data_IF_149553868968
#
_entry.id   IF_149553868968
#
_cell.length_a   1.000
_cell.length_b   1.000
_cell.length_c   1.000
_cell.angle_alpha   90.00
_cell.angle_beta   90.00
_cell.angle_gamma   90.00
#
_symmetry.space_group_name_H-M   'P 1'
#
loop_
_entity.id
_entity.type
_entity.pdbx_description
1 polymer ?
#
# COMPACT_ATOMS: atom_id res chain seq x y z
N UNK A 1 -4.97 3.57 7.58
CA UNK A 1 -4.85 2.21 7.96
C UNK A 1 -3.43 1.25 7.74
N UNK A 2 -3.23 1.86 6.27
CA UNK A 2 -1.78 1.27 5.95
C UNK A 2 -0.59 2.09 6.23
N UNK A 3 -0.68 3.27 6.32
CA UNK A 3 0.52 4.38 6.79
C UNK A 3 0.70 4.01 8.24
N UNK A 4 0.20 3.25 9.12
CA UNK A 4 0.63 2.97 10.84
C UNK A 4 1.71 1.67 10.70
N UNK A 5 1.02 0.71 9.63
CA UNK A 5 1.94 -0.30 9.64
C UNK A 5 2.97 -0.24 8.99
N UNK A 6 2.89 0.60 7.91
CA UNK A 6 4.01 0.65 7.02
C UNK A 6 5.48 1.66 8.15
N UNK A 7 4.65 2.61 9.11
CA UNK A 7 5.71 3.09 10.11
C UNK A 7 6.51 1.86 10.78
N UNK A 8 5.50 1.15 11.32
CA UNK A 8 6.03 0.39 12.28
C UNK A 8 7.00 -0.62 11.20
N UNK A 9 6.77 -0.82 10.22
CA UNK A 9 7.76 -1.55 9.21
C UNK A 9 8.54 -1.18 9.02
N UNK A 10 8.73 0.42 8.48
CA UNK A 10 10.32 1.25 8.41
C UNK A 10 10.85 1.56 10.14
N UNK A 11 9.83 1.45 10.98
CA UNK A 11 11.52 1.36 12.15
C UNK A 11 11.83 0.22 12.25
N UNK A 12 11.50 -1.14 11.98
CA UNK A 12 11.84 -2.16 12.00
C UNK A 12 12.71 -2.84 11.38
N UNK A 13 12.64 -1.82 9.85
CA UNK A 13 13.37 -2.28 8.08
C UNK A 13 15.00 -2.63 8.73
N UNK A 14 15.57 -2.14 9.55
CA UNK A 14 17.06 -2.33 9.68
C UNK A 14 17.29 -2.89 10.78
N UNK A 15 16.26 -3.69 11.23
CA UNK A 15 17.15 -4.61 12.61
C UNK A 15 16.15 -6.16 11.99
N UNK A 16 14.74 -6.21 11.13
CA UNK A 16 14.34 -7.29 11.11
C UNK A 16 14.21 -7.54 9.54
N UNK A 17 15.01 -8.39 8.94
CA UNK A 17 15.10 -8.55 7.46
C UNK A 17 13.62 -9.22 7.13
N UNK A 18 12.55 -10.03 7.68
CA UNK A 18 11.66 -10.43 7.48
C UNK A 18 10.63 -9.28 6.87
N UNK A 19 10.94 -8.28 7.95
CA UNK A 19 10.24 -7.26 7.94
C UNK A 19 10.56 -6.21 6.41
N UNK A 20 11.85 -6.00 6.22
CA UNK A 20 12.69 -6.00 4.95
C UNK A 20 12.19 -6.60 3.77
N UNK A 21 12.17 -7.49 3.71
CA UNK A 21 11.80 -8.50 2.95
C UNK A 21 9.74 -8.06 2.52
N UNK A 22 9.29 -8.20 3.44
CA UNK A 22 7.97 -7.43 3.12
C UNK A 22 7.57 -6.27 2.78
N UNK A 23 8.26 -5.15 2.65
CA UNK A 23 8.40 -3.81 2.54
C UNK A 23 9.04 -4.23 1.24
N UNK A 24 9.82 -4.88 0.64
CA UNK A 24 10.43 -4.38 -0.55
C UNK A 24 9.06 -5.28 -1.75
N UNK A 25 8.14 -6.79 -0.97
CA UNK A 25 7.49 -6.96 -2.07
C UNK A 25 6.52 -6.32 -2.17
N UNK A 26 5.65 -5.54 -0.89
CA UNK A 26 4.60 -4.57 -0.84
C UNK A 26 5.01 -3.09 -2.28
N UNK A 27 6.11 -3.13 -1.94
CA UNK A 27 6.55 -2.03 -2.65
C UNK A 27 6.81 -2.17 -4.51
N UNK A 28 7.17 -3.82 -4.44
CA UNK A 28 6.90 -4.36 -5.97
C UNK A 28 5.60 -4.43 -6.47
N UNK A 29 4.54 -4.62 -5.48
CA UNK A 29 3.12 -4.84 -5.72
C UNK A 29 2.58 -3.38 -5.75
N UNK A 30 2.61 -2.59 -5.13
CA UNK A 30 2.48 -1.13 -5.75
C UNK A 30 3.19 -0.65 -7.27
N UNK A 31 3.83 -1.27 -7.42
CA UNK A 31 4.17 -0.91 -9.21
C UNK A 31 3.47 -1.90 -10.12
N UNK A 32 3.44 -2.67 -9.51
CA UNK A 32 2.49 -3.69 -10.15
C UNK A 32 1.06 -3.06 -10.65
N UNK A 33 0.67 -2.21 -9.68
CA UNK A 33 -0.57 -1.97 -9.51
C UNK A 33 -0.66 -0.91 -9.88
N UNK A 34 0.49 -0.03 -10.14
CA UNK A 34 0.16 1.50 -10.74
C UNK A 34 0.71 1.27 -12.37
N UNK A 35 1.02 0.40 -12.90
CA UNK A 35 1.55 -0.51 -14.73
C UNK A 35 -0.15 -0.58 -14.80
N UNK A 36 -0.88 -1.11 -14.28
CA UNK A 36 -2.46 -2.09 -14.14
C UNK A 36 -3.37 -0.23 -14.80
N UNK A 37 -2.76 0.54 -13.70
CA UNK A 37 -3.82 1.91 -13.68
C UNK A 37 -3.14 3.12 -15.05
N UNK A 38 -2.31 2.49 -15.33
CA UNK A 38 -1.96 3.45 -16.50
C UNK A 38 -2.02 2.27 -18.11
N UNK A 39 -1.74 1.44 -17.77
CA UNK A 39 -2.60 0.38 -19.24
C UNK A 39 -4.26 0.70 -18.94
N UNK A 40 -5.15 0.94 -18.03
CA UNK A 40 -6.42 1.32 -18.54
C UNK A 40 -6.40 2.66 -19.00
N UNK A 41 -5.83 3.45 -17.78
CA UNK A 41 -5.61 5.14 -18.30
C UNK A 41 -5.65 5.00 -20.21
N UNK A 42 -4.50 4.29 -20.25
CA UNK A 42 -4.49 4.75 -21.80
C UNK A 42 -5.69 3.94 -22.69
N UNK A 43 -6.04 2.85 -22.19
CA UNK A 43 -7.38 2.16 -22.99
C UNK A 43 -8.62 2.97 -22.90
N UNK A 44 -8.52 4.03 -21.64
CA UNK A 44 -9.94 4.95 -21.88
C UNK A 44 -9.86 5.87 -23.03
N UNK A 45 -8.54 6.12 -23.33
CA UNK A 45 -7.77 6.97 -24.19
C UNK A 45 -8.17 6.72 -25.23
N UNK A 46 -7.79 5.69 -26.32
CA UNK A 46 -8.20 5.18 -27.04
C UNK A 46 -9.75 4.80 -27.64
N UNK A 47 -10.22 4.38 -26.26
CA UNK A 47 -11.37 3.93 -26.43
C UNK A 47 -12.49 6.00 -26.75
N UNK A 48 -12.22 6.82 -26.38
CA UNK A 48 -12.62 7.95 -26.46
C UNK A 48 -12.25 8.44 -27.73
N UNK A 49 -10.71 8.09 -28.43
CA UNK A 49 -10.77 8.64 -29.40
C UNK A 49 -11.26 7.89 -30.24
N UNK A 50 -11.95 6.31 -30.99
CA UNK A 50 -12.37 6.05 -30.50
C UNK A 50 -14.15 6.05 -31.69
N UNK A 51 -14.47 6.38 -30.17
CA UNK A 51 -16.13 7.05 -30.43
C UNK A 51 -15.99 8.79 -31.31
N UNK A 52 -14.97 9.79 -31.40
CA UNK A 52 -14.88 10.60 -31.36
C UNK A 52 -14.66 10.87 -33.10
N UNK A 53 -13.41 9.47 -33.29
CA UNK A 53 -13.69 9.52 -35.10
C UNK A 53 -14.58 9.09 -35.62
N UNK A 54 -15.69 8.14 -35.08
CA UNK A 54 -16.90 7.84 -35.44
C UNK A 54 -17.62 8.75 -35.28
N UNK A 55 -17.90 9.87 -34.94
CA UNK A 55 -18.78 11.43 -35.40
C UNK A 55 -18.33 11.86 -36.36
N UNK A 56 -17.18 11.60 -37.34
CA UNK A 56 -16.23 12.35 -38.42
C UNK A 56 -16.66 11.47 -39.44
N UNK A 57 -16.99 10.00 -39.58
CA UNK A 57 -16.33 9.26 -40.69
C UNK A 57 -17.82 8.71 -40.71
N UNK A 58 -18.52 8.27 -41.90
CA UNK A 58 -19.36 7.82 -42.01
C UNK A 58 -19.24 6.95 -42.57
N UNK A 59 -18.58 5.63 -41.82
CA UNK A 59 -18.26 4.27 -41.90
C UNK A 59 -19.20 2.86 -40.94
N UNK A 60 -19.52 1.97 -41.97
CA UNK A 60 -20.48 1.26 -41.68
C UNK A 60 -19.60 0.13 -40.51
N UNK A 61 -19.11 0.57 -39.48
CA UNK A 61 -18.11 -0.23 -38.39
C UNK A 61 -19.35 0.12 -37.12
N UNK A 62 -20.31 0.86 -37.28
CA UNK A 62 -21.16 1.60 -36.16
C UNK A 62 -22.05 0.53 -35.61
N UNK A 63 -21.70 -0.32 -35.66
CA UNK A 63 -22.35 -1.55 -34.98
C UNK A 63 -21.85 -3.05 -33.69
N UNK A 64 -20.44 -2.46 -34.06
CA UNK A 64 -19.65 -2.94 -32.83
C UNK A 64 -19.25 -2.07 -31.81
N UNK A 65 -20.07 -2.39 -30.41
CA UNK A 65 -19.60 -1.50 -29.30
C UNK A 65 -18.34 -1.54 -29.27
N UNK A 66 -17.59 -0.48 -28.41
CA UNK A 66 -16.15 -0.37 -27.94
C UNK A 66 -15.74 -1.38 -27.12
N UNK A 67 -16.40 -2.08 -26.45
CA UNK A 67 -16.28 -3.25 -25.61
C UNK A 67 -16.37 -4.53 -26.31
N UNK A 68 -16.72 -4.80 -27.78
CA UNK A 68 -16.84 -6.02 -28.40
C UNK A 68 -15.54 -6.13 -29.19
N UNK A 69 -14.42 -5.30 -29.20
CA UNK A 69 -13.70 -4.96 -30.06
C UNK A 69 -12.17 -6.37 -29.86
N UNK A 70 -12.05 -7.00 -30.68
CA UNK A 70 -11.30 -8.39 -30.14
C UNK A 70 -9.97 -7.57 -29.15
N UNK A 71 -9.37 -6.51 -29.91
CA UNK A 71 -8.19 -6.22 -28.50
C UNK A 71 -8.65 -5.68 -27.50
N UNK A 72 -9.98 -4.87 -27.47
CA UNK A 72 -10.66 -4.67 -26.20
C UNK A 72 -10.92 -5.57 -25.16
N UNK A 73 -11.33 -6.80 -25.72
CA UNK A 73 -11.66 -7.57 -24.92
C UNK A 73 -10.43 -8.72 -24.57
N UNK A 74 -9.44 -8.84 -25.12
CA UNK A 74 -8.21 -9.54 -25.03
C UNK A 74 -7.48 -8.61 -23.99
N UNK A 75 -7.26 -6.62 -23.70
CA UNK A 75 -6.85 -6.47 -22.82
C UNK A 75 -7.08 -6.44 -21.35
N UNK A 76 -9.07 -6.10 -21.53
CA UNK A 76 -9.49 -6.49 -20.41
C UNK A 76 -9.63 -8.00 -19.61
N UNK A 77 -9.55 -8.56 -20.42
CA UNK A 77 -9.07 -10.02 -19.76
C UNK A 77 -7.48 -10.42 -19.17
N UNK A 78 -6.15 -9.75 -19.88
CA UNK A 78 -5.02 -9.58 -19.70
C UNK A 78 -4.90 -8.21 -18.29
N UNK A 79 -5.71 -7.30 -17.93
CA UNK A 79 -6.03 -6.67 -17.05
C UNK A 79 -6.73 -7.62 -15.65
N UNK A 80 -7.70 -8.28 -16.02
CA UNK A 80 -8.36 -8.92 -14.69
C UNK A 80 -7.60 -10.41 -14.39
N UNK A 81 -6.62 -10.75 -15.29
CA UNK A 81 -5.65 -11.68 -14.55
C UNK A 81 -4.77 -10.86 -13.81
N UNK A 82 -4.28 -9.67 -14.34
CA UNK A 82 -3.03 -9.19 -13.54
C UNK A 82 -3.89 -8.88 -11.97
N UNK A 83 -5.05 -7.97 -12.26
CA UNK A 83 -5.80 -7.51 -10.83
C UNK A 83 -6.00 -8.92 -9.95
N UNK A 84 -6.38 -9.88 -10.37
CA UNK A 84 -6.36 -11.12 -9.30
C UNK A 84 -5.18 -11.43 -8.93
N UNK A 85 -3.93 -11.31 -9.93
CA UNK A 85 -2.68 -11.30 -9.20
C UNK A 85 -2.73 -10.56 -7.39
N UNK A 86 -2.49 -9.48 -8.54
CA UNK A 86 -2.25 -8.27 -7.20
C UNK A 86 -3.16 -8.13 -6.08
N UNK A 87 -4.31 -8.87 -6.26
CA UNK A 87 -5.52 -8.83 -5.16
C UNK A 87 -4.64 -9.76 -4.20
N UNK A 88 -4.33 -11.21 -4.81
CA UNK A 88 -3.97 -12.69 -4.05
C UNK A 88 -2.40 -12.38 -3.20
N UNK A 89 -1.82 -11.67 -4.10
CA UNK A 89 -0.50 -10.95 -3.75
C UNK A 89 -0.44 -9.72 -1.98
N UNK A 90 -1.52 -9.23 -2.01
CA UNK A 90 -2.21 -8.16 -1.20
C UNK A 90 -2.64 -8.70 0.12
N UNK A 91 -3.62 -9.90 -0.68
CA UNK A 91 -3.90 -11.06 0.70
C UNK A 91 -3.01 -11.71 1.51
N UNK A 92 -1.84 -12.11 0.65
CA UNK A 92 -0.37 -12.64 1.49
C UNK A 92 -0.10 -11.92 2.43
N UNK A 93 0.47 -10.69 1.68
CA UNK A 93 1.37 -9.33 2.63
C UNK A 93 0.39 -8.89 3.76
N UNK A 94 -1.06 -9.36 3.75
CA UNK A 94 -2.19 -9.08 5.07
C UNK A 94 -1.89 -9.62 5.98
N UNK A 95 -1.90 -11.48 5.67
CA UNK A 95 -1.27 -12.05 6.65
C UNK A 95 -0.14 -12.27 6.79
N UNK A 96 1.04 -11.76 6.06
CA UNK A 96 2.09 -11.93 6.93
C UNK A 96 2.37 -11.19 7.79
N UNK A 97 1.65 -9.87 7.43
CA UNK A 97 2.06 -8.50 8.67
C UNK A 97 1.32 -9.12 9.66
N UNK A 98 0.60 -10.05 10.07
CA UNK A 98 -0.06 -10.30 11.22
C UNK A 98 1.29 -11.54 11.69
N UNK A 99 1.76 -12.32 11.24
CA UNK A 99 2.86 -12.78 11.77
C UNK A 99 4.28 -12.13 11.85
N UNK A 100 4.65 -11.47 11.53
CA UNK A 100 5.69 -10.29 11.51
C UNK A 100 5.06 -9.35 12.79
N UNK A 101 3.81 -9.30 13.17
CA UNK A 101 3.47 -8.87 14.29
C UNK A 101 3.71 -6.85 14.08
N UNK A 102 3.62 -6.67 12.98
CA UNK A 102 3.17 -5.30 12.32
C UNK A 102 1.78 -4.71 12.73
N UNK A 103 1.95 -3.55 13.65
CA UNK A 103 0.56 -3.52 14.55
C UNK A 103 0.03 -1.94 13.45
N UNK A 104 -1.18 -1.85 13.71
CA UNK A 104 -1.47 -0.51 13.26
C UNK A 104 -1.16 0.44 15.07
N UNK A 105 0.02 1.38 14.38
CA UNK A 105 0.50 2.18 16.24
C UNK A 105 -0.91 2.66 16.46
N UNK A 106 -2.01 2.45 17.26
CA UNK A 106 -3.08 3.05 17.97
C UNK A 106 -2.04 3.44 18.68
N UNK A 107 -2.70 4.80 18.52
CA UNK A 107 -1.95 5.77 19.70
C UNK A 107 -2.44 5.75 21.21
N UNK A 108 -1.30 5.42 21.92
CA UNK A 108 -1.83 5.13 23.28
C UNK A 108 -2.14 3.70 23.83
N UNK A 109 -1.05 2.84 23.69
CA UNK A 109 -0.85 1.48 24.67
C UNK A 109 0.24 2.28 25.85
N UNK A 110 -0.34 3.11 26.73
CA UNK A 110 0.46 3.36 27.60
C UNK A 110 0.88 2.14 28.40
N UNK A 111 2.05 1.83 28.62
CA UNK A 111 2.51 0.58 29.21
C UNK A 111 2.09 0.11 30.66
N UNK A 112 1.37 -0.34 30.88
CA UNK A 112 1.25 -1.36 32.71
C UNK A 112 2.87 -1.78 33.19
N UNK A 113 3.89 -0.84 33.56
CA UNK A 113 4.75 -1.03 34.55
C UNK A 113 5.40 -0.15 34.99
N UNK A 114 5.90 0.42 35.95
CA UNK A 114 5.64 0.22 37.48
C UNK A 114 6.51 1.12 38.24
N UNK A 115 5.89 1.21 39.32
CA UNK A 115 6.79 1.67 40.64
C UNK A 115 7.35 3.56 40.57
N UNK A 116 6.69 3.94 41.16
CA UNK A 116 7.38 5.47 41.70
C UNK A 116 8.26 5.00 42.13
N UNK A 117 9.55 5.63 41.76
CA UNK A 117 10.86 5.83 42.53
C UNK A 117 11.03 7.14 42.50
N UNK A 118 10.54 7.71 44.18
CA UNK A 118 10.22 9.14 44.52
C UNK A 118 12.29 9.09 44.52
N UNK A 119 12.90 10.29 44.08
CA UNK A 119 13.55 10.75 44.40
C UNK A 119 14.24 10.64 45.73
N UNK A 120 15.33 10.41 46.69
CA UNK A 120 15.19 10.97 48.02
C UNK A 120 15.53 12.21 48.03
N UNK A 121 15.15 12.77 49.33
CA UNK A 121 15.89 14.38 49.21
C UNK A 121 17.11 14.23 49.40
N UNK A 122 18.20 15.64 49.07
CA UNK A 122 19.15 15.90 48.58
C UNK A 122 19.50 16.33 50.28
N UNK A 123 20.75 15.49 50.85
CA UNK A 123 20.88 16.00 52.26
C UNK A 123 21.75 17.01 51.91
N UNK A 124 21.55 17.89 52.70
CA UNK A 124 22.24 19.51 52.95
C UNK A 124 22.96 19.42 54.53
N UNK A 125 24.22 19.55 54.20
CA UNK A 125 25.31 19.42 54.86
C UNK A 125 25.28 20.62 55.93
N UNK A 126 25.43 20.92 57.10
CA UNK A 126 25.51 22.46 58.25
C UNK A 126 27.01 23.08 57.36
N UNK A 127 27.01 23.93 57.32
CA UNK A 127 28.00 25.35 57.55
C UNK A 127 28.46 25.36 59.02
N UNK A 128 29.53 24.67 59.13
CA UNK A 128 30.43 24.65 60.35
C UNK A 128 30.78 26.57 60.27
N UNK A 129 30.34 27.04 61.71
CA UNK A 129 30.81 28.22 61.87
C UNK A 129 32.08 27.97 62.81
N UNK A 130 32.97 28.94 62.12
CA UNK A 130 34.46 29.19 63.00
C UNK A 130 34.22 30.83 63.13
#
# INVERSE_FOLDING_TARGET
MIQAVLSDAEEKRLTDEAVKMWLDELQDLAYDAEDILDGFGTQALESKLMAKNQDSTGQVLSFIPASLNPNAIMSNYSMGSKIKDITSRLEQLCQDRIELGLQRIAGGASSPTAAAHQRPPSSSVPTERE
#
